data_IF_391371403779
#
_entry.id   IF_391371403779
#
_cell.length_a   1.000
_cell.length_b   1.000
_cell.length_c   1.000
_cell.angle_alpha   90.00
_cell.angle_beta   90.00
_cell.angle_gamma   90.00
#
_symmetry.space_group_name_H-M   'P 1'
#
loop_
_entity.id
_entity.type
_entity.pdbx_description
1 polymer ?
#
# COMPACT_ATOMS: atom_id res chain seq x y z
N UNK A 1 27.91 30.08 -7.08
CA UNK A 1 27.97 29.75 -8.36
C UNK A 1 26.95 28.39 -8.54
N UNK A 2 25.81 28.31 -7.66
CA UNK A 2 24.69 28.16 -8.55
C UNK A 2 23.33 28.60 -8.23
N UNK A 3 22.89 29.67 -8.53
CA UNK A 3 21.49 29.80 -7.88
C UNK A 3 20.46 28.94 -9.04
N UNK A 4 19.64 28.38 -8.17
CA UNK A 4 18.98 27.78 -9.21
C UNK A 4 17.60 28.54 -9.29
N UNK A 5 17.93 29.22 -10.76
CA UNK A 5 16.27 29.59 -11.60
C UNK A 5 15.66 28.41 -11.98
N UNK A 6 14.34 28.56 -10.95
CA UNK A 6 13.05 27.49 -11.53
C UNK A 6 12.48 29.07 -12.33
N UNK A 7 12.29 28.80 -13.66
CA UNK A 7 11.98 30.04 -14.28
C UNK A 7 10.54 29.94 -14.63
N UNK A 8 9.63 31.23 -13.99
CA UNK A 8 8.63 31.18 -14.32
C UNK A 8 8.04 31.09 -15.68
N UNK A 9 8.30 29.81 -16.46
CA UNK A 9 7.67 29.92 -18.06
C UNK A 9 6.33 29.09 -17.65
N UNK A 10 5.23 29.29 -17.77
CA UNK A 10 3.99 29.28 -18.36
C UNK A 10 2.63 30.07 -17.03
N UNK A 11 2.24 30.80 -17.18
CA UNK A 11 0.81 31.61 -16.80
C UNK A 11 -0.45 30.76 -17.52
N UNK A 12 -0.49 30.26 -18.39
CA UNK A 12 -1.07 29.64 -19.13
C UNK A 12 -0.87 28.37 -19.07
N UNK A 13 -1.55 27.26 -18.65
CA UNK A 13 -0.89 25.67 -18.30
C UNK A 13 -1.30 25.06 -19.28
N UNK A 14 -1.08 25.23 -20.95
CA UNK A 14 -1.23 25.15 -21.87
C UNK A 14 -0.67 23.52 -22.65
N UNK A 15 0.71 23.61 -22.11
CA UNK A 15 1.88 22.62 -22.79
C UNK A 15 2.50 22.24 -21.92
N UNK A 16 2.50 22.24 -20.32
CA UNK A 16 3.09 20.99 -19.68
C UNK A 16 2.16 19.81 -19.21
N UNK A 17 2.69 18.80 -19.04
CA UNK A 17 1.51 17.26 -18.76
C UNK A 17 2.58 17.17 -16.94
N UNK A 18 1.60 17.67 -15.98
CA UNK A 18 1.85 17.38 -14.64
C UNK A 18 2.38 15.81 -14.16
N UNK A 19 3.30 15.12 -14.53
CA UNK A 19 3.22 13.68 -14.13
C UNK A 19 3.33 13.51 -12.38
N UNK A 20 2.86 12.35 -11.99
CA UNK A 20 3.21 12.15 -10.19
C UNK A 20 3.30 10.79 -10.63
N UNK A 21 4.60 10.78 -9.51
CA UNK A 21 4.83 9.10 -8.83
C UNK A 21 3.43 8.50 -8.41
N UNK A 22 3.44 7.09 -8.08
CA UNK A 22 2.69 5.89 -7.59
C UNK A 22 2.08 6.20 -6.42
N UNK A 23 1.01 6.67 -6.14
CA UNK A 23 1.04 6.67 -4.14
C UNK A 23 0.96 5.76 -3.64
N UNK A 24 0.63 4.63 -3.85
CA UNK A 24 -0.21 3.35 -3.47
C UNK A 24 0.72 2.55 -3.30
N UNK A 25 2.13 2.79 -3.86
CA UNK A 25 3.14 1.71 -3.69
C UNK A 25 4.01 1.46 -2.43
N UNK A 26 3.61 2.02 -0.96
CA UNK A 26 3.86 2.07 -0.13
C UNK A 26 3.38 0.79 0.62
N UNK A 27 4.26 0.35 1.77
CA UNK A 27 4.23 -1.16 2.27
C UNK A 27 3.21 -0.40 2.97
N UNK A 28 2.84 0.84 4.19
CA UNK A 28 1.81 1.00 4.80
C UNK A 28 0.48 1.33 3.86
N UNK A 29 0.26 1.18 2.89
CA UNK A 29 -1.01 1.14 1.80
C UNK A 29 -1.60 -0.29 2.46
N UNK A 30 -0.50 -1.26 2.47
CA UNK A 30 -0.91 -2.85 2.13
C UNK A 30 -1.78 -2.91 3.35
N UNK A 31 -1.51 -2.29 4.20
CA UNK A 31 -2.07 -2.62 5.74
C UNK A 31 -3.62 -2.00 5.43
N UNK A 32 -4.08 -1.03 4.83
CA UNK A 32 -5.36 -0.52 4.85
C UNK A 32 -6.13 -1.26 4.09
N UNK A 33 -7.77 -0.77 4.17
CA UNK A 33 -8.82 -1.49 3.55
C UNK A 33 -9.63 -2.74 4.64
N UNK A 34 -10.22 -3.43 4.20
CA UNK A 34 -11.15 -4.17 4.96
C UNK A 34 -10.69 -4.97 6.24
N UNK A 35 -11.05 -5.08 7.14
CA UNK A 35 -10.40 -5.78 7.96
C UNK A 35 -9.26 -7.32 7.91
N UNK A 36 -8.84 -7.34 8.21
CA UNK A 36 -7.64 -8.79 7.76
C UNK A 36 -8.89 -9.99 8.70
N UNK A 37 -9.24 -11.21 7.82
CA UNK A 37 -9.96 -11.91 7.91
C UNK A 37 -11.62 -11.43 8.04
N UNK A 38 -11.84 -10.60 7.29
CA UNK A 38 -13.17 -10.49 6.24
C UNK A 38 -13.05 -11.47 5.18
N UNK A 39 -14.10 -12.36 4.95
CA UNK A 39 -14.34 -12.67 3.41
C UNK A 39 -13.71 -12.43 2.58
N UNK A 40 -13.01 -12.66 1.75
CA UNK A 40 -12.05 -12.13 0.48
C UNK A 40 -11.15 -10.47 0.71
N UNK A 41 -10.96 -10.33 2.28
CA UNK A 41 -9.69 -9.40 2.30
C UNK A 41 -8.44 -10.19 2.27
N UNK A 42 -7.67 -9.19 1.59
CA UNK A 42 -6.21 -9.33 1.37
C UNK A 42 -5.65 -8.61 1.88
N UNK A 43 -6.03 -7.68 2.99
CA UNK A 43 -5.26 -6.40 3.63
C UNK A 43 -4.07 -7.48 4.69
N UNK A 44 -2.89 -7.10 4.37
CA UNK A 44 -1.90 -7.48 5.46
C UNK A 44 -2.42 -7.39 7.07
N UNK A 45 -1.72 -8.43 7.62
CA UNK A 45 -1.74 -8.21 8.96
C UNK A 45 -1.07 -7.46 9.75
N UNK A 46 -0.42 -7.04 10.92
CA UNK A 46 0.36 -6.66 11.64
C UNK A 46 0.80 -7.81 12.36
N UNK A 47 2.06 -8.26 12.01
CA UNK A 47 2.44 -9.14 12.88
C UNK A 47 3.87 -9.08 13.08
N UNK A 48 4.40 -9.23 14.40
CA UNK A 48 5.93 -8.49 15.11
C UNK A 48 6.86 -9.64 14.01
N UNK A 49 7.11 -10.44 13.45
CA UNK A 49 7.87 -11.39 12.42
C UNK A 49 6.51 -12.43 11.54
N UNK A 50 7.22 -12.29 10.10
CA UNK A 50 6.61 -13.49 9.15
C UNK A 50 7.40 -15.51 9.71
N UNK A 51 6.53 -16.10 10.04
CA UNK A 51 6.89 -17.01 9.75
C UNK A 51 5.67 -18.31 10.27
N UNK A 52 5.91 -19.76 10.27
CA UNK A 52 4.79 -20.73 10.81
C UNK A 52 4.23 -21.09 11.76
N UNK A 53 4.77 -20.40 12.84
CA UNK A 53 4.35 -20.34 14.15
C UNK A 53 3.32 -18.92 14.23
N UNK A 54 3.06 -17.86 13.26
CA UNK A 54 2.79 -16.68 13.23
C UNK A 54 1.27 -16.17 12.64
N UNK A 55 0.34 -16.02 13.22
CA UNK A 55 -0.73 -15.68 12.74
C UNK A 55 -1.32 -16.77 11.22
N UNK A 56 -1.04 -18.14 11.29
CA UNK A 56 -1.43 -18.76 9.93
C UNK A 56 -2.17 -19.95 10.11
N UNK A 57 -2.92 -20.35 11.46
CA UNK A 57 -3.34 -21.11 12.03
C UNK A 57 -4.63 -21.42 11.73
N UNK A 58 -5.90 -20.98 12.49
CA UNK A 58 -6.96 -20.68 13.04
C UNK A 58 -7.57 -19.46 11.83
N UNK A 59 -8.85 -19.89 10.93
CA UNK A 59 -9.16 -18.65 10.15
C UNK A 59 -8.36 -18.51 8.53
N UNK A 60 -7.00 -19.51 8.85
CA UNK A 60 -5.83 -18.77 7.19
C UNK A 60 -6.07 -20.53 6.49
N UNK A 61 -6.79 -21.17 7.24
CA UNK A 61 -6.56 -22.61 6.16
C UNK A 61 -7.98 -23.51 6.83
N UNK A 62 -7.94 -24.18 5.87
CA UNK A 62 -9.52 -25.38 5.51
C UNK A 62 -9.35 -26.05 6.93
N UNK A 63 -7.76 -26.48 6.95
CA UNK A 63 -8.12 -28.02 7.95
C UNK A 63 -7.62 -27.24 10.22
N UNK A 64 -7.92 -26.22 10.06
CA UNK A 64 -7.88 -25.83 11.20
C UNK A 64 -9.21 -24.85 11.80
N UNK A 65 -10.60 -25.68 11.64
CA UNK A 65 -11.61 -24.73 12.15
C UNK A 65 -12.13 -23.86 10.73
N UNK A 66 -11.93 -22.94 10.36
CA UNK A 66 -12.05 -22.49 9.59
C UNK A 66 -11.55 -21.52 8.65
N UNK A 67 -11.71 -21.54 7.16
CA UNK A 67 -11.00 -20.43 6.30
C UNK A 67 -11.79 -19.13 5.78
N UNK A 68 -11.28 -18.06 6.22
CA UNK A 68 -12.03 -16.97 5.33
C UNK A 68 -11.18 -16.45 4.57
#
# INVERSE_FOLDING_TARGET
>A
MKSIYVQKRCIVGLKHVLLRGPKNAREAVKHFGKAPGVPHSHTKPYVRSKGRKFERARGRRNSRGFRV
#
